data_IF_384615365968
#
_entry.id   IF_384615365968
#
_cell.length_a   1.000
_cell.length_b   1.000
_cell.length_c   1.000
_cell.angle_alpha   90.00
_cell.angle_beta   90.00
_cell.angle_gamma   90.00
#
_symmetry.space_group_name_H-M   'P 1'
#
loop_
_entity.id
_entity.type
_entity.pdbx_description
1 polymer ?
#
# COMPACT_ATOMS: atom_id res chain seq x y z
N UNK A 1 24.99 -5.64 34.40
CA UNK A 1 24.54 -6.43 32.61
C UNK A 1 23.46 -5.49 32.17
N UNK A 2 23.18 -4.73 31.06
CA UNK A 2 21.60 -4.46 30.73
C UNK A 2 21.19 -6.06 29.75
N UNK A 3 20.10 -6.54 30.84
CA UNK A 3 19.19 -7.39 29.62
C UNK A 3 19.19 -6.90 28.04
N UNK A 4 19.91 -7.75 26.90
CA UNK A 4 19.66 -7.93 26.21
C UNK A 4 18.31 -7.64 25.44
N UNK A 5 17.44 -7.07 24.43
CA UNK A 5 15.87 -7.44 23.76
C UNK A 5 16.01 -8.02 22.71
N UNK A 6 15.88 -8.86 22.44
CA UNK A 6 16.17 -9.30 21.18
C UNK A 6 14.70 -8.86 19.81
N UNK A 7 15.71 -8.06 18.98
CA UNK A 7 14.98 -7.19 17.74
C UNK A 7 13.29 -7.57 17.60
N UNK A 8 13.35 -9.22 18.20
CA UNK A 8 11.59 -9.74 17.43
C UNK A 8 11.44 -9.84 18.62
N UNK A 9 11.56 -8.99 19.51
CA UNK A 9 10.08 -8.88 20.89
C UNK A 9 8.90 -8.80 20.56
N UNK A 10 8.05 -9.44 20.75
CA UNK A 10 6.81 -9.07 20.58
C UNK A 10 5.96 -8.98 21.54
N UNK A 11 4.93 -7.99 22.08
CA UNK A 11 4.13 -7.81 23.23
C UNK A 11 3.11 -8.82 22.72
N UNK A 12 2.75 -10.17 23.02
CA UNK A 12 2.62 -11.17 22.86
C UNK A 12 0.35 -11.23 24.00
N UNK A 13 -0.36 -10.54 23.18
CA UNK A 13 -1.74 -10.96 23.39
C UNK A 13 -2.01 -12.06 23.41
N UNK A 14 -3.41 -12.51 24.37
CA UNK A 14 -4.24 -13.93 24.62
C UNK A 14 -4.05 -14.40 23.00
N UNK A 15 -4.08 -15.41 22.37
CA UNK A 15 -4.08 -16.28 21.15
C UNK A 15 -3.09 -16.21 20.23
N UNK A 16 -3.42 -15.33 19.14
CA UNK A 16 -2.65 -15.22 18.04
C UNK A 16 -2.39 -13.62 17.80
N UNK A 17 -2.51 -13.09 18.99
CA UNK A 17 -2.10 -11.29 19.03
C UNK A 17 -1.01 -11.30 18.81
N UNK A 18 -0.20 -10.03 18.06
CA UNK A 18 1.67 -10.06 18.32
C UNK A 18 1.81 -8.58 17.91
N UNK A 19 1.93 -7.91 18.73
CA UNK A 19 2.66 -6.27 18.27
C UNK A 19 4.25 -6.55 18.05
N UNK A 20 4.39 -6.11 17.44
CA UNK A 20 5.90 -5.82 16.62
C UNK A 20 6.51 -4.44 18.45
N UNK A 21 7.20 -4.61 19.12
CA UNK A 21 7.99 -3.36 19.45
C UNK A 21 8.91 -2.48 18.45
N UNK A 22 9.31 -1.65 18.62
CA UNK A 22 9.98 -0.36 17.83
C UNK A 22 11.43 -0.58 18.24
N UNK A 23 12.10 -0.31 17.12
CA UNK A 23 13.77 -0.23 17.06
C UNK A 23 13.96 0.38 18.33
N UNK A 24 14.51 -0.09 19.60
CA UNK A 24 14.87 0.74 20.62
C UNK A 24 16.29 0.30 20.87
N UNK A 25 17.17 1.27 21.89
CA UNK A 25 18.83 1.43 22.08
C UNK A 25 18.89 -0.24 22.56
N UNK A 26 18.66 -0.83 23.38
CA UNK A 26 18.45 -2.20 24.10
C UNK A 26 18.36 -3.48 23.53
N UNK A 27 18.13 -2.83 22.12
CA UNK A 27 17.81 -4.50 21.10
C UNK A 27 19.14 -4.25 19.79
N UNK A 28 19.81 -2.74 19.79
CA UNK A 28 21.09 -2.53 19.24
C UNK A 28 22.28 -3.31 19.55
N UNK A 29 22.65 -4.44 19.64
CA UNK A 29 24.11 -4.48 19.84
C UNK A 29 25.19 -3.75 19.52
N UNK A 30 25.84 -2.55 20.87
CA UNK A 30 26.52 -1.63 20.65
C UNK A 30 28.21 -2.25 19.75
N UNK A 31 28.32 -3.02 20.39
CA UNK A 31 29.50 -3.55 19.57
C UNK A 31 29.42 -4.21 18.28
N UNK A 32 28.08 -4.03 17.44
CA UNK A 32 28.04 -4.20 16.24
C UNK A 32 27.96 -3.06 15.35
N UNK A 33 28.09 -2.17 16.03
CA UNK A 33 28.46 -0.29 15.02
C UNK A 33 29.29 -0.05 14.27
N UNK A 34 30.43 -1.25 14.48
CA UNK A 34 31.43 -0.92 13.57
C UNK A 34 31.64 -2.53 12.58
N UNK A 35 30.89 -3.63 12.38
CA UNK A 35 31.55 -4.76 12.10
C UNK A 35 30.48 -5.65 11.37
N UNK A 36 28.78 -5.25 11.44
CA UNK A 36 28.02 -5.97 10.62
C UNK A 36 26.84 -5.22 10.23
N UNK A 37 27.02 -4.75 8.81
CA UNK A 37 26.09 -4.32 7.99
C UNK A 37 25.25 -6.04 7.57
N UNK A 38 25.87 -6.75 7.99
CA UNK A 38 25.16 -8.34 7.58
C UNK A 38 23.73 -8.62 8.32
N UNK A 39 23.37 -8.03 9.43
CA UNK A 39 22.48 -7.92 9.92
C UNK A 39 21.19 -7.16 9.69
N UNK A 40 21.01 -6.07 9.19
CA UNK A 40 19.94 -5.27 8.65
C UNK A 40 19.17 -6.08 7.43
N UNK A 41 18.24 -6.66 7.65
CA UNK A 41 17.18 -7.18 6.95
C UNK A 41 16.98 -6.80 5.62
N UNK A 42 16.96 -7.79 4.96
CA UNK A 42 16.41 -6.96 3.63
C UNK A 42 14.80 -6.95 2.68
N UNK A 43 14.56 -5.74 2.39
CA UNK A 43 13.14 -5.15 2.64
C UNK A 43 13.42 -4.74 0.45
N UNK A 44 12.25 -5.68 0.52
CA UNK A 44 11.99 -4.80 -1.29
C UNK A 44 10.23 -5.04 -1.31
N UNK A 45 9.64 -4.06 -1.94
CA UNK A 45 8.56 -3.42 -1.81
C UNK A 45 8.24 -2.31 -3.60
N UNK A 46 7.37 -3.12 -3.65
CA UNK A 46 6.31 -2.06 -5.25
C UNK A 46 5.63 -1.68 -4.71
N UNK A 47 5.63 -0.51 -5.17
CA UNK A 47 4.43 0.76 -4.97
C UNK A 47 4.03 1.25 -6.44
N UNK A 48 2.85 1.20 -6.45
CA UNK A 48 2.09 1.22 -7.85
C UNK A 48 1.13 2.20 -7.77
N UNK A 49 0.86 3.33 -8.98
CA UNK A 49 0.10 3.67 -9.23
C UNK A 49 -0.40 4.00 -10.52
N UNK A 50 -1.69 4.09 -10.31
CA UNK A 50 -2.43 3.57 -11.88
C UNK A 50 -2.26 4.91 -12.91
N UNK A 51 -2.39 4.40 -14.27
CA UNK A 51 -2.38 5.84 -15.62
C UNK A 51 -1.03 6.07 -15.90
N UNK A 52 -0.44 6.16 -14.47
CA UNK A 52 1.20 6.38 -15.15
C UNK A 52 1.55 8.02 -14.87
N UNK A 53 2.47 8.75 -15.48
CA UNK A 53 2.63 9.78 -16.08
C UNK A 53 3.91 9.96 -17.53
N UNK A 54 3.08 10.93 -17.91
CA UNK A 54 4.12 10.88 -19.39
C UNK A 54 4.87 11.39 -19.45
N UNK A 55 5.91 11.08 -20.36
CA UNK A 55 7.09 11.75 -20.15
C UNK A 55 7.42 13.36 -20.16
N UNK A 56 6.58 13.82 -20.81
CA UNK A 56 6.88 16.10 -21.13
C UNK A 56 6.22 16.00 -19.48
N UNK A 57 5.54 15.21 -19.13
CA UNK A 57 5.11 15.69 -17.59
C UNK A 57 5.90 15.81 -16.46
N UNK A 58 7.22 15.17 -16.74
CA UNK A 58 8.27 15.04 -15.99
C UNK A 58 9.52 15.92 -16.35
N UNK A 59 9.53 16.21 -17.65
CA UNK A 59 10.69 16.74 -18.00
C UNK A 59 10.71 18.19 -17.03
N UNK A 60 9.82 18.59 -16.57
CA UNK A 60 9.97 19.66 -15.98
C UNK A 60 10.85 19.84 -14.50
N UNK A 61 11.21 18.45 -14.32
CA UNK A 61 11.84 17.84 -13.03
C UNK A 61 10.58 17.82 -11.86
N UNK A 62 11.77 18.47 -10.90
CA UNK A 62 10.59 18.76 -9.65
C UNK A 62 10.32 20.12 -9.08
N UNK A 63 9.73 20.59 -10.17
CA UNK A 63 9.16 21.92 -10.32
C UNK A 63 8.10 21.96 -10.72
N UNK A 64 7.34 21.06 -11.37
CA UNK A 64 5.95 20.76 -11.16
C UNK A 64 5.39 19.33 -10.93
N UNK A 65 5.13 18.62 -12.04
CA UNK A 65 4.32 17.45 -11.38
C UNK A 65 5.35 16.22 -10.18
N UNK A 66 6.36 16.40 -10.48
CA UNK A 66 7.24 15.34 -9.38
C UNK A 66 7.56 16.59 -7.85
N UNK A 67 6.87 17.45 -8.10
CA UNK A 67 7.29 18.44 -6.73
C UNK A 67 7.14 17.46 -5.42
N UNK A 68 6.36 16.72 -5.49
CA UNK A 68 6.15 15.61 -4.09
C UNK A 68 6.70 15.52 -3.52
N UNK A 69 8.14 14.31 -4.56
CA UNK A 69 9.20 13.91 -4.43
C UNK A 69 10.14 14.23 -4.08
N UNK A 70 10.32 16.17 -4.43
CA UNK A 70 11.13 16.65 -4.17
C UNK A 70 12.10 17.01 -2.87
N UNK A 71 11.49 16.43 -1.51
CA UNK A 71 12.07 16.32 -0.16
C UNK A 71 12.90 14.87 0.00
N UNK A 72 12.54 13.97 -1.00
CA UNK A 72 12.91 12.74 -0.89
C UNK A 72 14.01 12.84 -2.25
N UNK A 73 14.40 14.10 -2.83
CA UNK A 73 15.48 13.79 -3.87
C UNK A 73 16.78 12.78 -3.55
N UNK A 74 17.55 12.93 -3.10
CA UNK A 74 18.68 12.60 -2.50
C UNK A 74 18.02 10.63 -2.12
N UNK A 75 17.29 10.31 -1.97
CA UNK A 75 16.74 8.84 -1.71
C UNK A 75 16.18 8.37 -3.49
N UNK A 76 15.98 8.74 -4.34
CA UNK A 76 15.38 8.59 -5.70
C UNK A 76 16.75 8.40 -6.70
N UNK A 77 16.17 7.15 -7.12
CA UNK A 77 16.92 6.97 -8.44
C UNK A 77 15.66 6.89 -9.19
N UNK A 78 15.65 8.05 -10.24
CA UNK A 78 14.63 8.30 -11.27
C UNK A 78 15.39 7.57 -12.81
N UNK A 79 14.52 6.73 -13.31
CA UNK A 79 15.25 5.77 -14.33
C UNK A 79 14.22 6.81 -15.90
N UNK A 80 15.29 7.01 -16.59
CA UNK A 80 14.34 7.82 -17.93
C UNK A 80 14.91 7.09 -19.06
N UNK A 81 13.81 7.09 -19.95
CA UNK A 81 14.51 6.25 -21.34
C UNK A 81 14.37 5.09 -21.51
N UNK A 82 13.94 4.14 -20.51
CA UNK A 82 14.05 2.86 -20.23
C UNK A 82 12.44 2.32 -20.97
N UNK A 83 13.17 1.37 -22.08
CA UNK A 83 11.37 0.87 -22.97
C UNK A 83 10.90 0.20 -21.75
N UNK A 84 9.44 -0.24 -21.35
CA UNK A 84 8.54 -1.23 -21.16
C UNK A 84 9.10 -2.30 -21.73
N UNK A 85 8.95 -3.58 -21.20
CA UNK A 85 8.59 -4.84 -21.83
C UNK A 85 7.50 -4.73 -22.80
N UNK A 86 7.65 -5.23 -24.01
CA UNK A 86 6.60 -5.34 -24.97
C UNK A 86 5.61 -6.12 -24.03
N UNK A 87 4.12 -5.69 -24.62
CA UNK A 87 3.04 -5.88 -23.95
C UNK A 87 1.93 -6.20 -24.86
N UNK A 88 0.74 -6.97 -24.87
CA UNK A 88 -0.09 -7.39 -25.63
C UNK A 88 0.83 -8.67 -26.69
N UNK A 89 1.48 -9.52 -26.61
CA UNK A 89 2.06 -10.09 -27.79
C UNK A 89 1.33 -11.58 -27.41
N UNK A 90 0.57 -11.67 -26.53
CA UNK A 90 -0.59 -12.66 -25.83
C UNK A 90 -1.48 -12.31 -26.12
N UNK A 91 -2.13 -11.26 -26.94
CA UNK A 91 -3.49 -10.98 -27.37
C UNK A 91 -4.53 -10.17 -25.37
N UNK A 92 -3.56 -10.17 -24.59
CA UNK A 92 -4.16 -9.64 -23.28
C UNK A 92 -4.38 -7.79 -23.56
N UNK A 93 -4.96 -7.44 -22.93
CA UNK A 93 -5.52 -6.37 -22.92
C UNK A 93 -4.42 -5.24 -22.08
N UNK A 94 -3.81 -4.19 -22.64
CA UNK A 94 -2.74 -3.61 -22.75
C UNK A 94 -2.48 -3.07 -21.52
N UNK A 95 -3.88 -2.17 -21.21
CA UNK A 95 -3.64 -2.24 -19.48
C UNK A 95 -3.32 -3.29 -18.53
N UNK A 96 -3.89 -4.43 -18.32
CA UNK A 96 -3.53 -5.15 -17.96
C UNK A 96 -2.22 -5.86 -17.96
N UNK A 97 -1.53 -6.09 -19.12
CA UNK A 97 -0.38 -6.52 -19.40
C UNK A 97 0.39 -5.97 -18.98
N UNK A 98 0.63 -4.65 -19.48
CA UNK A 98 1.68 -2.97 -18.73
C UNK A 98 1.36 -3.39 -17.62
N UNK A 99 0.58 -3.40 -16.87
CA UNK A 99 0.64 -3.09 -15.31
C UNK A 99 1.42 -4.37 -14.72
N UNK A 100 1.09 -5.24 -15.24
CA UNK A 100 1.75 -6.66 -14.66
C UNK A 100 3.57 -6.78 -14.97
N UNK A 101 3.61 -6.24 -16.29
CA UNK A 101 4.78 -6.28 -17.17
C UNK A 101 6.09 -5.42 -16.11
N UNK A 102 5.55 -4.48 -15.47
CA UNK A 102 6.11 -2.93 -14.69
C UNK A 102 7.26 -3.59 -13.61
N UNK A 103 6.77 -4.91 -12.91
CA UNK A 103 7.69 -5.48 -11.77
C UNK A 103 7.82 -6.50 -12.05
N UNK A 104 7.59 -7.35 -13.08
CA UNK A 104 7.89 -8.75 -13.56
C UNK A 104 9.38 -8.68 -14.68
N UNK A 105 9.07 -7.63 -15.46
CA UNK A 105 10.07 -7.78 -16.73
C UNK A 105 9.40 -8.49 -17.90
N UNK A 106 8.54 -9.18 -17.88
CA UNK A 106 7.30 -10.38 -18.64
C UNK A 106 6.25 -10.11 -18.93
N UNK A 107 5.86 -10.24 -20.04
CA UNK A 107 4.44 -9.96 -20.55
C UNK A 107 3.53 -11.08 -19.84
N UNK A 108 2.07 -10.46 -19.37
CA UNK A 108 1.45 -11.17 -18.69
C UNK A 108 1.00 -12.63 -19.15
N UNK A 109 1.15 -13.58 -18.51
CA UNK A 109 0.95 -15.46 -18.68
C UNK A 109 -0.96 -15.20 -19.09
N UNK A 110 -1.63 -14.41 -18.58
CA UNK A 110 -3.10 -14.64 -18.47
C UNK A 110 -3.98 -13.45 -18.14
N UNK A 111 -4.74 -13.20 -18.00
CA UNK A 111 -5.83 -12.31 -17.28
C UNK A 111 -5.87 -12.35 -15.62
N UNK A 112 -5.24 -13.50 -14.87
CA UNK A 112 -5.07 -13.63 -13.71
C UNK A 112 -3.68 -14.15 -13.37
N UNK A 113 -2.78 -13.93 -14.21
CA UNK A 113 -1.55 -14.52 -13.63
C UNK A 113 -0.22 -13.55 -14.49
N UNK A 114 0.38 -13.35 -13.79
CA UNK A 114 1.93 -12.61 -14.70
C UNK A 114 2.17 -13.12 -15.16
N UNK A 115 3.91 -12.92 -16.07
CA UNK A 115 4.81 -14.22 -16.75
C UNK A 115 5.80 -14.14 -16.25
N UNK A 116 5.85 -14.09 -14.81
CA UNK A 116 7.13 -14.69 -13.89
C UNK A 116 6.72 -13.73 -12.68
N UNK A 117 8.02 -14.09 -11.53
CA UNK A 117 8.54 -13.16 -10.38
C UNK A 117 7.78 -12.25 -10.44
N UNK A 118 7.53 -11.09 -9.53
CA UNK A 118 7.44 -9.63 -9.33
C UNK A 118 9.10 -9.51 -8.80
N UNK A 119 9.64 -8.38 -8.91
CA UNK A 119 11.13 -8.33 -8.26
C UNK A 119 11.03 -8.53 -7.03
N UNK A 120 10.19 -8.01 -5.87
CA UNK A 120 9.95 -8.00 -4.39
C UNK A 120 9.73 -9.47 -3.99
N UNK A 121 9.19 -10.63 -5.14
CA UNK A 121 8.91 -11.33 -4.65
C UNK A 121 10.59 -12.49 -5.37
N UNK A 122 11.21 -12.21 -6.55
CA UNK A 122 12.36 -12.86 -6.81
C UNK A 122 13.46 -12.53 -5.49
N UNK A 123 13.51 -11.16 -5.47
CA UNK A 123 14.37 -10.94 -4.12
C UNK A 123 14.17 -11.88 -2.25
N UNK A 124 12.74 -11.84 -2.32
CA UNK A 124 12.15 -12.85 -1.17
C UNK A 124 12.79 -13.82 -1.59
N UNK A 125 13.05 -14.61 -2.73
CA UNK A 125 13.18 -16.48 -2.43
C UNK A 125 15.02 -16.57 -3.02
N UNK A 126 15.40 -15.02 -3.32
CA UNK A 126 16.45 -15.17 -2.87
C UNK A 126 17.89 -14.93 -1.82
N UNK A 127 17.04 -14.37 -0.71
CA UNK A 127 17.23 -14.24 0.35
C UNK A 127 16.67 -14.95 1.80
N UNK A 128 15.73 -16.19 1.06
CA UNK A 128 14.98 -16.87 1.94
C UNK A 128 14.39 -17.82 1.41
N UNK A 129 15.89 -18.68 0.67
CA UNK A 129 15.17 -20.05 -0.01
C UNK A 129 14.27 -21.09 0.40
N UNK A 130 14.31 -21.21 1.61
CA UNK A 130 13.64 -21.86 2.54
C UNK A 130 12.55 -21.61 3.06
N UNK A 131 11.83 -20.10 2.55
CA UNK A 131 10.93 -19.60 3.75
C UNK A 131 11.37 -18.48 4.30
N UNK A 132 10.50 -17.50 4.61
CA UNK A 132 10.31 -16.28 5.12
C UNK A 132 10.64 -17.13 7.05
N UNK A 133 11.69 -15.90 7.44
CA UNK A 133 11.45 -16.46 9.24
C UNK A 133 9.93 -16.36 9.82
N UNK A 134 10.08 -17.33 10.65
CA UNK A 134 8.79 -17.47 11.93
C UNK A 134 8.17 -16.21 12.08
N UNK A 135 6.80 -15.38 12.29
CA UNK A 135 6.26 -14.35 12.26
C UNK A 135 6.22 -12.95 11.54
N UNK A 136 6.99 -13.63 10.19
CA UNK A 136 6.64 -12.42 8.50
C UNK A 136 6.36 -13.10 7.74
N UNK A 137 5.45 -12.01 7.87
CA UNK A 137 4.20 -11.82 6.62
C UNK A 137 5.26 -12.38 5.33
N UNK A 138 4.79 -13.50 5.00
CA UNK A 138 5.83 -13.88 3.33
C UNK A 138 6.15 -12.86 2.35
N UNK A 139 4.40 -12.15 2.00
CA UNK A 139 4.38 -11.02 1.01
C UNK A 139 2.88 -10.64 1.77
N UNK A 140 3.05 -9.22 1.98
CA UNK A 140 2.39 -8.25 2.32
C UNK A 140 1.66 -7.09 1.08
N UNK A 141 0.36 -7.62 0.38
CA UNK A 141 0.03 -6.65 -0.72
C UNK A 141 -1.63 -6.01 -0.20
N UNK A 142 -1.35 -4.76 -0.20
CA UNK A 142 -2.42 -3.64 0.02
C UNK A 142 -2.91 -2.82 -0.90
N UNK A 143 -4.08 -1.65 -1.03
CA UNK A 143 -4.25 -0.62 -1.42
C UNK A 143 -5.56 -0.40 -2.13
N UNK A 144 -5.87 0.47 -2.50
CA UNK A 144 -7.14 1.38 -2.92
C UNK A 144 -7.49 1.15 -3.90
N UNK A 145 -8.30 0.86 -5.01
CA UNK A 145 -8.77 0.48 -6.21
C UNK A 145 -9.98 0.46 -6.51
N UNK A 146 -10.76 1.15 -7.67
CA UNK A 146 -11.76 1.53 -7.58
C UNK A 146 -12.17 0.45 -8.99
N UNK A 147 -11.21 -0.44 -9.20
CA UNK A 147 -11.85 -1.53 -10.08
C UNK A 147 -11.26 -2.91 -10.87
N UNK A 148 -11.96 -4.06 -10.28
CA UNK A 148 -11.55 -5.25 -9.63
C UNK A 148 -11.57 -6.43 -10.98
N UNK A 149 -11.70 -5.79 -12.02
CA UNK A 149 -12.06 -6.87 -13.06
C UNK A 149 -10.97 -7.74 -12.95
N UNK A 150 -10.06 -7.34 -13.09
CA UNK A 150 -8.77 -8.42 -13.39
C UNK A 150 -7.33 -8.23 -12.23
N UNK A 151 -7.00 -9.46 -11.54
CA UNK A 151 -5.83 -9.05 -11.16
C UNK A 151 -4.34 -8.21 -11.11
N UNK A 152 -3.94 -8.50 -12.30
CA UNK A 152 -2.84 -7.88 -12.58
C UNK A 152 -2.94 -6.31 -12.80
N UNK A 153 -4.65 -5.70 -12.64
CA UNK A 153 -4.27 -4.13 -12.42
C UNK A 153 -4.30 -3.25 -10.81
N UNK A 154 -4.18 -4.54 -10.13
CA UNK A 154 -4.42 -4.01 -8.68
C UNK A 154 -3.04 -5.17 -7.98
N UNK A 155 -2.92 -6.08 -8.45
CA UNK A 155 -1.84 -6.70 -7.52
C UNK A 155 -0.31 -7.02 -8.55
N UNK A 156 0.57 -6.09 -7.07
CA UNK A 156 2.06 -6.02 -7.92
C UNK A 156 2.74 -6.74 -7.24
N UNK A 157 2.71 -7.97 -6.51
CA UNK A 157 3.63 -9.37 -6.15
C UNK A 157 2.84 -9.90 -6.51
N UNK A 158 3.95 -11.21 -7.10
CA UNK A 158 3.79 -12.31 -7.51
C UNK A 158 5.00 -13.44 -7.66
N UNK A 159 4.39 -14.53 -7.23
CA UNK A 159 5.47 -15.78 -6.99
C UNK A 159 6.11 -15.80 -8.02
N UNK A 160 6.99 -16.66 -8.17
CA UNK A 160 7.86 -17.21 -9.15
C UNK A 160 7.38 -17.73 -10.25
N UNK A 161 5.98 -18.81 -10.14
CA UNK A 161 5.14 -19.06 -11.68
C UNK A 161 4.17 -18.38 -12.04
N UNK A 162 4.28 -16.73 -11.66
CA UNK A 162 3.68 -15.74 -11.72
C UNK A 162 1.91 -15.71 -11.22
N UNK A 163 1.99 -16.61 -10.03
CA UNK A 163 0.15 -16.54 -9.37
C UNK A 163 0.62 -15.54 -8.40
N UNK A 164 -0.20 -15.23 -7.73
CA UNK A 164 -0.79 -13.27 -7.18
C UNK A 164 0.35 -14.21 -5.54
N UNK A 165 1.21 -13.13 -4.58
CA UNK A 165 1.84 -14.13 -4.12
C UNK A 165 1.09 -13.83 -2.77
N UNK A 166 0.04 -13.02 -2.25
CA UNK A 166 -0.91 -12.91 -1.53
C UNK A 166 -2.20 -12.32 -1.47
N UNK A 167 -3.41 -12.37 -0.78
CA UNK A 167 -4.36 -12.18 -0.86
C UNK A 167 -4.16 -10.15 -0.26
N UNK A 168 -4.70 -9.29 -1.72
CA UNK A 168 -4.57 -8.24 -1.24
C UNK A 168 -5.75 -8.00 -0.25
N UNK A 169 -5.41 -6.53 0.82
CA UNK A 169 -5.50 -5.83 1.98
C UNK A 169 -6.54 -4.67 0.87
N UNK A 170 -7.88 -4.69 0.47
CA UNK A 170 -8.55 -3.06 0.28
C UNK A 170 -9.06 -2.37 1.57
N UNK A 171 -9.40 -3.04 2.66
CA UNK A 171 -9.87 -2.43 3.52
C UNK A 171 -8.84 -1.90 4.83
N UNK A 172 -8.74 -0.60 5.46
CA UNK A 172 -7.60 -0.72 6.86
C UNK A 172 -8.18 -1.48 7.60
N UNK A 173 -9.41 -1.92 7.65
CA UNK A 173 -9.51 -2.94 8.93
C UNK A 173 -9.03 -4.25 8.78
N UNK A 174 -8.99 -4.91 7.37
CA UNK A 174 -8.32 -6.21 7.09
C UNK A 174 -6.83 -6.06 7.21
N UNK A 175 -6.43 -5.13 6.59
CA UNK A 175 -4.61 -4.76 6.40
C UNK A 175 -4.18 -4.58 8.17
N UNK A 176 -5.38 -4.25 9.02
CA UNK A 176 -4.84 -3.82 10.58
C UNK A 176 -5.13 -5.25 11.08
N UNK A 177 -5.56 -6.53 10.65
CA UNK A 177 -5.93 -7.82 11.11
C UNK A 177 -4.80 -8.33 10.45
N UNK A 178 -4.57 -8.17 9.46
CA UNK A 178 -3.31 -9.59 8.90
C UNK A 178 -1.75 -8.62 9.83
N UNK A 179 -1.88 -7.80 9.54
CA UNK A 179 -0.69 -6.78 10.40
C UNK A 179 -0.10 -7.40 11.97
N UNK A 180 -1.47 -7.53 12.38
CA UNK A 180 -1.33 -7.42 13.64
C UNK A 180 -2.00 -9.59 14.02
N UNK A 181 -2.00 -10.05 13.09
CA UNK A 181 -1.98 -11.92 13.36
C UNK A 181 -3.40 -11.94 13.74
N UNK A 182 -4.64 -11.17 13.47
CA UNK A 182 -6.01 -11.23 14.44
C UNK A 182 -6.30 -12.12 12.90
N UNK A 183 -6.34 -13.77 13.23
CA UNK A 183 -7.42 -14.20 12.07
C UNK A 183 -8.26 -15.05 12.73
N UNK A 184 -9.61 -14.87 12.01
CA UNK A 184 -10.86 -15.47 12.59
C UNK A 184 -11.40 -16.34 11.30
N UNK A 185 -11.30 -17.79 12.28
CA UNK A 185 -12.09 -18.47 11.01
C UNK A 185 -13.37 -18.24 10.55
N UNK A 186 -13.81 -18.90 9.47
CA UNK A 186 -14.81 -18.73 8.69
C UNK A 186 -16.41 -19.22 9.98
N UNK A 187 -16.13 -19.42 11.26
CA UNK A 187 -17.41 -20.14 11.44
C UNK A 187 -17.69 -19.53 12.67
N UNK A 188 -16.42 -18.49 13.55
CA UNK A 188 -17.00 -18.19 14.44
C UNK A 188 -16.92 -16.18 14.39
N UNK A 189 -16.82 -16.15 13.44
CA UNK A 189 -17.34 -14.64 13.18
C UNK A 189 -17.43 -13.45 13.53
N UNK A 190 -18.60 -14.18 14.35
CA UNK A 190 -19.91 -12.53 15.33
C UNK A 190 -19.00 -13.18 16.56
N UNK A 191 -18.86 -14.10 16.85
CA UNK A 191 -18.19 -13.97 18.88
C UNK A 191 -16.73 -13.86 18.65
N UNK A 192 -15.97 -14.01 17.94
CA UNK A 192 -14.85 -13.34 18.17
C UNK A 192 -14.53 -12.16 17.47
N UNK A 193 -15.74 -11.67 16.49
CA UNK A 193 -15.81 -9.93 16.53
C UNK A 193 -15.62 -9.42 18.02
N UNK A 194 -16.45 -10.04 18.70
CA UNK A 194 -17.05 -9.07 19.74
C UNK A 194 -15.46 -8.83 20.73
N UNK A 195 -14.95 -10.28 20.71
CA UNK A 195 -13.43 -10.05 21.51
C UNK A 195 -12.66 -10.03 21.00
N UNK A 196 -12.41 -9.82 19.65
CA UNK A 196 -11.36 -9.02 19.21
C UNK A 196 -11.83 -7.24 19.17
N UNK A 197 -12.97 -6.67 19.37
CA UNK A 197 -13.12 -5.43 19.65
C UNK A 197 -12.73 -5.03 21.47
N UNK A 198 -12.56 -6.31 21.75
CA UNK A 198 -11.75 -5.93 23.46
C UNK A 198 -9.86 -5.43 22.54
N UNK A 199 -9.82 -4.02 22.37
CA UNK A 199 -8.73 -3.85 21.66
C UNK A 199 -7.70 -5.11 21.78
N UNK A 200 -6.64 -4.95 19.79
CA UNK A 200 -5.51 -5.76 20.11
C UNK A 200 -4.54 -5.54 21.36
N UNK A 201 -4.25 -3.81 21.61
CA UNK A 201 -4.01 -3.34 23.13
C UNK A 201 -4.19 -3.76 24.13
N UNK A 202 -5.97 -4.02 24.48
CA UNK A 202 -5.99 -4.56 26.08
C UNK A 202 -4.95 -6.26 25.84
N UNK A 203 -5.04 -6.84 25.14
CA UNK A 203 -4.41 -7.78 24.76
C UNK A 203 -3.09 -8.10 25.35
N UNK A 204 -2.22 -7.15 25.25
CA UNK A 204 -0.64 -6.89 25.84
C UNK A 204 -0.64 -5.80 26.37
N UNK A 205 -1.83 -5.47 27.43
CA UNK A 205 -1.76 -4.50 28.25
C UNK A 205 -0.30 -4.96 29.70
N UNK A 206 -0.77 -6.06 29.92
CA UNK A 206 0.52 -6.17 30.99
C UNK A 206 1.66 -5.96 30.91
N UNK A 207 2.04 -6.89 29.77
CA UNK A 207 3.74 -6.29 28.93
C UNK A 207 3.57 -5.05 28.58
N UNK A 208 3.00 -4.16 28.32
CA UNK A 208 3.05 -2.85 28.05
C UNK A 208 3.37 -2.21 29.79
N UNK A 209 2.54 -2.24 30.73
CA UNK A 209 2.96 -1.99 31.93
C UNK A 209 4.56 -2.48 32.71
N UNK A 210 4.70 -3.83 32.33
CA UNK A 210 5.89 -3.75 32.67
C UNK A 210 7.09 -3.47 31.76
N UNK A 211 7.29 -3.20 30.04
CA UNK A 211 7.71 -2.72 30.03
C UNK A 211 8.00 -1.07 30.23
N UNK A 212 6.66 -0.40 30.77
CA UNK A 212 7.01 1.34 30.95
C UNK A 212 6.78 1.37 32.47
N UNK A 213 7.01 0.27 33.65
CA UNK A 213 7.04 0.11 34.85
C UNK A 213 9.00 0.81 35.17
N UNK A 214 8.53 1.00 36.18
CA UNK A 214 10.09 1.64 37.21
C UNK A 214 11.16 0.20 37.12
N UNK A 215 10.47 -0.94 36.96
CA UNK A 215 11.13 -2.21 36.78
C UNK A 215 11.42 -2.48 36.03
N UNK A 216 11.10 -1.96 34.61
CA UNK A 216 11.85 -2.34 33.04
C UNK A 216 13.26 -2.07 32.97
N UNK A 217 13.80 -3.00 32.22
CA UNK A 217 15.16 -3.04 31.87
C UNK A 217 15.50 -1.79 30.79
N UNK A 218 14.44 -0.97 30.33
CA UNK A 218 14.68 -0.50 29.68
C UNK A 218 14.91 1.12 30.10
N UNK A 219 15.49 1.99 28.89
CA UNK A 219 15.92 3.33 29.36
C UNK A 219 14.20 4.23 28.78
N UNK A 220 14.56 5.70 29.39
CA UNK A 220 13.68 6.44 29.40
C UNK A 220 13.18 6.70 28.03
N UNK A 221 14.39 7.12 26.73
CA UNK A 221 13.63 7.08 25.48
C UNK A 221 13.18 6.14 24.87
N UNK A 222 13.37 4.73 25.47
CA UNK A 222 12.90 3.69 24.92
C UNK A 222 11.36 3.30 25.59
N UNK A 223 11.01 3.52 26.87
CA UNK A 223 9.83 3.45 27.28
C UNK A 223 9.09 4.76 26.54
N UNK A 224 9.16 5.74 26.23
CA UNK A 224 8.53 6.63 25.05
C UNK A 224 8.21 6.29 24.25
N UNK A 225 9.42 5.57 23.16
CA UNK A 225 8.88 4.90 22.10
C UNK A 225 7.97 3.93 22.63
N UNK A 226 7.74 3.20 23.49
CA UNK A 226 6.78 2.07 23.07
C UNK A 226 5.43 2.69 23.84
N UNK A 227 5.48 3.90 24.22
CA UNK A 227 4.18 4.50 24.69
C UNK A 227 4.21 5.18 23.21
N UNK A 228 4.56 6.23 22.76
CA UNK A 228 4.37 7.01 21.57
C UNK A 228 3.66 5.57 20.10
N UNK A 229 4.89 4.53 19.93
CA UNK A 229 4.24 3.36 19.19
C UNK A 229 2.95 2.79 19.22
N UNK A 230 2.43 2.23 21.15
CA UNK A 230 0.97 2.05 21.07
C UNK A 230 -0.32 3.19 21.31
N UNK A 231 0.04 4.43 20.99
CA UNK A 231 -0.80 5.32 21.18
C UNK A 231 -1.15 5.32 19.28
N UNK A 232 0.10 5.13 18.56
CA UNK A 232 -0.41 4.99 17.38
C UNK A 232 -1.31 4.02 16.62
N UNK A 233 -0.28 2.86 17.30
CA UNK A 233 -1.37 1.42 17.15
C UNK A 233 -3.02 1.55 17.41
N UNK A 234 -3.17 2.13 18.59
CA UNK A 234 -4.60 2.76 19.32
C UNK A 234 -5.42 3.32 17.92
N UNK A 235 -4.71 4.73 17.86
CA UNK A 235 -5.28 5.63 16.89
C UNK A 235 -5.72 4.67 15.65
N UNK A 236 -4.74 3.99 14.79
CA UNK A 236 -4.52 3.05 13.80
C UNK A 236 -5.79 2.17 13.55
N UNK A 237 -5.86 1.40 15.16
CA UNK A 237 -7.17 0.61 15.45
C UNK A 237 -8.18 1.00 15.02
N UNK A 238 -8.53 2.34 16.10
CA UNK A 238 -9.92 2.90 16.13
C UNK A 238 -10.59 3.65 14.55
N UNK A 239 -9.64 4.03 13.83
CA UNK A 239 -9.76 4.45 12.82
C UNK A 239 -9.41 3.25 11.33
N UNK A 240 -9.22 2.32 11.45
CA UNK A 240 -9.11 1.34 10.77
C UNK A 240 -10.74 0.53 10.93
N UNK A 241 -11.39 0.46 12.27
CA UNK A 241 -12.73 -0.10 12.56
C UNK A 241 -13.63 0.84 12.08
N UNK A 242 -13.49 2.26 12.32
CA UNK A 242 -14.42 3.38 12.21
C UNK A 242 -14.13 3.58 10.54
N UNK A 243 -13.72 3.33 9.39
CA UNK A 243 -13.44 3.70 8.34
C UNK A 243 -14.87 3.14 7.52
N UNK A 244 -15.25 4.33 6.69
CA UNK A 244 -15.97 4.02 5.79
C UNK A 244 -15.21 2.98 4.68
N UNK A 245 -16.24 2.18 4.12
CA UNK A 245 -16.07 1.16 3.21
C UNK A 245 -16.00 2.23 2.02
N UNK A 246 -15.45 2.56 1.01
CA UNK A 246 -15.30 3.56 0.57
C UNK A 246 -15.50 2.31 -0.81
N UNK A 247 -14.82 1.64 -0.96
CA UNK A 247 -14.93 0.35 -2.21
C UNK A 247 -16.36 -0.27 -2.64
N UNK A 248 -17.32 0.21 -1.90
CA UNK A 248 -18.75 -0.46 -1.58
C UNK A 248 -19.88 0.76 -1.58
N UNK A 249 -18.66 2.30 -1.26
CA UNK A 249 -20.00 3.29 -1.04
C UNK A 249 -20.34 4.27 -2.79
N UNK A 250 -21.47 4.22 -3.35
CA UNK A 250 -22.62 4.55 -4.39
C UNK A 250 -21.61 3.52 -5.75
N UNK A 251 -21.21 2.02 -5.28
CA UNK A 251 -21.21 1.33 -6.43
C UNK A 251 -22.04 0.19 -6.15
N UNK A 252 -23.11 0.16 -6.78
CA UNK A 252 -24.06 -0.86 -7.42
C UNK A 252 -23.13 -2.27 -7.60
N UNK A 253 -22.34 -2.79 -7.22
CA UNK A 253 -21.28 -3.81 -7.68
C UNK A 253 -22.75 -4.86 -8.42
N UNK A 254 -23.03 -5.13 -9.38
CA UNK A 254 -23.88 -5.56 -10.23
C UNK A 254 -23.54 -7.29 -9.55
N UNK A 255 -24.21 -8.11 -8.90
CA UNK A 255 -24.13 -9.50 -8.61
C UNK A 255 -22.78 -9.77 -9.64
N UNK A 256 -21.95 -10.70 -8.79
CA UNK A 256 -21.01 -11.46 -9.19
C UNK A 256 -21.27 -11.84 -10.88
N UNK A 257 -21.45 -11.23 -12.11
CA UNK A 257 -21.74 -11.80 -12.90
C UNK A 257 -20.11 -12.87 -13.25
N UNK A 258 -19.63 -14.21 -13.03
CA UNK A 258 -18.58 -14.67 -13.46
C UNK A 258 -17.63 -14.64 -14.80
N UNK A 259 -17.05 -13.24 -14.35
CA UNK A 259 -16.40 -13.10 -15.59
C UNK A 259 -15.50 -14.41 -15.49
N UNK A 260 -14.55 -14.62 -16.78
CA UNK A 260 -14.39 -16.02 -17.27
C UNK A 260 -13.40 -16.49 -16.32
N UNK A 261 -12.79 -14.92 -15.44
CA UNK A 261 -11.73 -15.26 -14.73
C UNK A 261 -11.56 -15.08 -13.23
N UNK A 262 -12.86 -15.32 -12.95
CA UNK A 262 -13.47 -15.56 -11.02
C UNK A 262 -13.54 -14.36 -11.05
N UNK A 263 -13.10 -12.79 -11.32
CA UNK A 263 -13.24 -12.02 -10.63
C UNK A 263 -14.40 -11.18 -10.41
N UNK A 264 -14.89 -10.04 -9.49
CA UNK A 264 -16.42 -9.04 -9.67
C UNK A 264 -15.93 -8.60 -11.10
N UNK A 265 -17.16 -8.30 -11.36
CA UNK A 265 -17.46 -7.55 -12.54
C UNK A 265 -17.18 -6.15 -12.68
N UNK A 266 -16.30 -5.72 -13.36
CA UNK A 266 -15.74 -4.54 -13.83
C UNK A 266 -17.71 -3.61 -13.47
N UNK A 267 -17.17 -2.58 -12.90
CA UNK A 267 -18.59 -1.75 -12.69
C UNK A 267 -19.03 -0.93 -14.44
N UNK A 268 -18.39 -1.23 -15.29
CA UNK A 268 -18.53 -0.68 -16.56
C UNK A 268 -17.68 0.70 -16.56
N UNK A 269 -18.23 1.22 -18.12
CA UNK A 269 -17.53 2.17 -18.61
C UNK A 269 -17.59 3.66 -17.81
N UNK A 270 -18.20 3.46 -17.08
CA UNK A 270 -18.97 4.96 -15.92
C UNK A 270 -17.62 5.18 -14.83
N UNK A 271 -17.20 6.66 -14.96
CA UNK A 271 -16.72 6.52 -13.97
C UNK A 271 -17.42 6.31 -12.26
N UNK A 272 -16.68 6.44 -11.10
CA UNK A 272 -17.08 6.47 -9.87
C UNK A 272 -16.51 7.55 -9.57
N UNK A 273 -17.52 8.29 -8.95
CA UNK A 273 -17.84 9.68 -7.96
C UNK A 273 -17.38 9.54 -6.60
N UNK A 274 -16.06 10.44 -6.50
CA UNK A 274 -15.14 10.27 -5.57
C UNK A 274 -15.07 11.71 -4.67
N UNK A 275 -15.14 11.77 -3.36
CA UNK A 275 -14.72 12.64 -2.57
C UNK A 275 -13.35 12.51 -2.47
N UNK A 276 -12.10 13.65 -2.92
CA UNK A 276 -10.64 14.39 -2.85
C UNK A 276 -10.46 13.64 -1.42
N UNK A 277 -10.88 14.06 -0.15
CA UNK A 277 -10.28 13.90 1.01
C UNK A 277 -10.49 12.47 1.75
N UNK A 278 -11.72 11.55 1.34
CA UNK A 278 -12.55 10.69 1.62
C UNK A 278 -11.44 9.56 0.72
N UNK A 279 -10.77 9.62 -0.24
CA UNK A 279 -10.11 8.52 -0.93
C UNK A 279 -8.41 8.86 -0.35
N UNK A 280 -8.00 9.84 0.16
CA UNK A 280 -6.58 10.18 0.31
C UNK A 280 -6.97 10.00 2.02
N UNK A 281 -7.94 9.81 2.57
CA UNK A 281 -7.96 9.28 4.13
C UNK A 281 -7.71 8.42 4.43
N UNK A 282 -8.25 7.19 2.82
CA UNK A 282 -8.42 5.94 3.60
C UNK A 282 -6.88 5.41 2.89
N UNK A 283 -6.72 5.66 1.73
CA UNK A 283 -5.23 5.64 1.26
C UNK A 283 -4.22 6.08 2.42
N UNK A 284 -4.00 7.00 2.62
CA UNK A 284 -3.19 7.71 4.20
C UNK A 284 -3.59 6.37 5.16
N UNK A 285 -4.69 5.93 5.50
CA UNK A 285 -4.52 5.11 6.78
C UNK A 285 -3.91 3.68 6.45
N UNK A 286 -4.40 3.14 5.00
CA UNK A 286 -3.65 1.79 4.31
C UNK A 286 -2.08 2.17 4.54
N UNK A 287 -1.68 3.14 4.09
CA UNK A 287 0.12 3.69 4.38
C UNK A 287 0.74 3.37 5.42
N UNK A 288 -0.41 4.17 6.45
CA UNK A 288 0.12 4.25 7.71
C UNK A 288 0.28 2.71 8.56
N UNK A 289 -0.67 1.73 8.33
CA UNK A 289 -0.41 0.49 8.78
C UNK A 289 0.30 -0.31 7.79
N UNK A 290 0.58 0.27 6.56
CA UNK A 290 1.44 -0.41 5.96
C UNK A 290 3.01 -0.68 6.44
N UNK A 291 3.58 0.94 6.55
CA UNK A 291 4.83 1.14 6.88
C UNK A 291 4.94 0.96 8.64
N UNK A 292 3.99 0.88 9.46
CA UNK A 292 3.63 0.25 11.04
C UNK A 292 4.46 -1.33 10.34
N UNK A 293 4.09 -2.13 9.29
CA UNK A 293 4.27 -3.51 9.70
C UNK A 293 5.78 -3.31 9.12
N UNK A 294 6.19 -2.43 8.24
CA UNK A 294 7.31 -2.62 8.06
C UNK A 294 8.50 -2.34 9.68
N UNK A 295 7.88 -1.09 10.04
CA UNK A 295 8.71 -0.95 11.46
C UNK A 295 8.83 -1.67 12.20
N UNK A 296 7.70 -2.81 12.40
CA UNK A 296 7.80 -3.49 13.42
C UNK A 296 8.19 -5.37 12.75
N UNK A 297 9.28 -4.95 11.75
CA UNK A 297 9.39 -6.42 10.56
C UNK A 297 8.89 -7.34 10.89
N UNK A 298 7.18 -7.08 10.40
CA UNK A 298 6.18 -7.97 10.30
C UNK A 298 6.26 -8.36 8.55
N UNK A 299 6.72 -7.01 7.93
CA UNK A 299 6.50 -7.62 6.72
C UNK A 299 8.04 -7.09 6.27
N UNK A 300 8.95 -7.71 5.00
CA UNK A 300 9.79 -7.10 4.38
C UNK A 300 9.69 -7.70 2.35
N UNK A 301 8.55 -8.01 2.13
CA UNK A 301 8.04 -8.45 0.58
C UNK A 301 6.96 -7.61 0.75
N UNK A 302 6.56 -7.49 -0.57
CA UNK A 302 4.64 -7.38 -1.15
C UNK A 302 5.10 -6.11 -1.65
N UNK A 303 3.59 -5.49 -1.95
CA UNK A 303 2.85 -4.64 -3.15
C UNK A 303 2.04 -3.49 -2.68
N UNK A 304 2.17 -2.57 -2.21
CA UNK A 304 1.18 -1.55 -2.40
C UNK A 304 0.71 -0.23 -3.35
N UNK A 305 -0.55 -0.18 -3.81
CA UNK A 305 -1.34 -0.01 -5.07
C UNK A 305 -2.16 1.06 -4.54
N UNK A 306 -1.91 2.41 -4.65
CA UNK A 306 -2.40 3.47 -5.25
C UNK A 306 -3.65 3.66 -6.28
N UNK A 307 -4.35 3.46 -6.48
CA UNK A 307 -5.08 3.41 -7.75
C UNK A 307 -5.05 2.38 -8.16
N UNK A 308 -5.72 1.34 -8.99
CA UNK A 308 -5.26 0.76 -10.10
C UNK A 308 -5.11 0.52 -11.76
N UNK A 309 -4.41 0.14 -12.39
CA UNK A 309 -4.21 0.51 -13.52
C UNK A 309 -5.49 0.83 -14.67
N UNK A 310 -5.37 1.36 -15.25
CA UNK A 310 -6.52 1.70 -15.83
C UNK A 310 -7.97 2.15 -15.01
N UNK A 311 -7.89 2.72 -13.59
CA UNK A 311 -9.09 3.00 -12.78
C UNK A 311 -9.70 3.88 -13.75
N UNK A 312 -11.20 4.22 -13.31
CA UNK A 312 -12.07 5.00 -13.77
C UNK A 312 -12.53 6.00 -12.91
N UNK A 313 -12.32 6.62 -12.42
CA UNK A 313 -12.55 7.56 -11.00
C UNK A 313 -12.91 8.82 -11.40
N UNK A 314 -13.74 9.81 -10.64
CA UNK A 314 -14.32 11.35 -11.13
C UNK A 314 -14.16 11.82 -9.67
N UNK A 315 -13.17 12.63 -9.50
CA UNK A 315 -12.48 13.44 -8.42
C UNK A 315 -13.68 14.73 -7.80
N UNK A 316 -13.90 14.99 -6.58
CA UNK A 316 -14.60 15.92 -6.26
C UNK A 316 -14.00 16.88 -5.11
N UNK A 317 -13.35 18.13 -5.27
CA UNK A 317 -13.00 18.80 -4.47
C UNK A 317 -11.68 19.53 -4.39
N UNK A 318 -11.25 20.20 -3.63
CA UNK A 318 -10.12 21.19 -3.66
C UNK A 318 -8.55 20.20 -3.01
N UNK A 319 -8.13 20.25 -4.36
CA UNK A 319 -6.37 19.71 -4.14
C UNK A 319 -5.59 20.69 -4.02
N UNK A 320 -5.04 20.90 -2.80
CA UNK A 320 -4.05 21.50 -1.90
C UNK A 320 -2.52 20.92 -1.51
N UNK A 321 -1.36 21.44 -1.56
CA UNK A 321 -0.14 21.05 -1.19
C UNK A 321 0.52 22.08 -0.97
N UNK A 322 1.17 21.94 -0.05
CA UNK A 322 2.14 22.77 0.84
C UNK A 322 0.59 24.36 1.19
N UNK A 323 -0.22 23.93 1.58
CA UNK A 323 -1.67 24.67 1.54
C UNK A 323 -2.15 26.07 0.79
N UNK A 324 -1.06 25.38 -0.48
CA UNK A 324 -1.63 26.07 -2.01
C UNK A 324 -2.79 25.29 -2.60
N UNK A 325 -3.52 26.22 -3.05
CA UNK A 325 -4.45 25.71 -4.10
C UNK A 325 -3.77 25.16 -5.56
N UNK A 326 -3.90 23.90 -5.88
CA UNK A 326 -3.24 23.02 -7.25
C UNK A 326 -4.24 23.14 -7.98
N UNK A 327 -5.53 22.91 -7.96
CA UNK A 327 -6.55 22.41 -8.52
C UNK A 327 -8.15 22.10 -7.67
N UNK A 328 -9.04 22.71 -8.02
CA UNK A 328 -10.53 21.99 -7.74
C UNK A 328 -11.16 21.22 -8.97
N UNK A 329 -10.95 19.86 -7.94
CA UNK A 329 -11.67 19.17 -8.92
C UNK A 329 -13.41 18.94 -9.13
N UNK A 330 -14.11 19.11 -10.42
CA UNK A 330 -15.16 18.70 -10.36
C UNK A 330 -15.07 17.80 -11.80
N UNK A 331 -14.80 16.87 -11.22
CA UNK A 331 -14.13 15.82 -12.90
C UNK A 331 -15.74 15.18 -13.49
N UNK A 332 -17.02 15.06 -12.42
CA UNK A 332 -18.26 14.69 -13.19
C UNK A 332 -19.01 15.80 -14.40
N UNK A 333 -18.89 17.25 -13.96
CA UNK A 333 -19.08 18.55 -14.39
C UNK A 333 -18.36 18.42 -15.61
N UNK A 334 -16.95 18.45 -16.09
CA UNK A 334 -16.28 19.25 -16.68
C UNK A 334 -15.90 17.92 -18.09
N UNK A 335 -16.66 16.79 -17.45
CA UNK A 335 -15.71 16.08 -18.54
C UNK A 335 -17.53 15.76 -19.42
N UNK A 336 -18.86 16.10 -19.01
CA UNK A 336 -19.81 15.46 -18.97
C UNK A 336 -20.28 13.71 -18.57
N UNK A 337 -21.80 13.58 -18.78
CA UNK A 337 -22.33 12.61 -17.94
C UNK A 337 -22.67 11.65 -19.41
N UNK A 338 -21.87 10.61 -19.55
CA UNK A 338 -22.40 9.58 -21.11
C UNK A 338 -21.29 8.72 -21.35
N UNK A 339 -21.14 7.68 -21.30
CA UNK A 339 -20.34 6.74 -21.64
C UNK A 339 -19.19 6.59 -20.81
N UNK A 340 -18.11 5.94 -21.76
CA UNK A 340 -16.52 6.21 -21.12
C UNK A 340 -16.23 7.03 -20.93
N UNK A 341 -16.54 8.40 -21.48
CA UNK A 341 -15.74 9.57 -21.87
C UNK A 341 -15.88 10.84 -20.02
N UNK A 342 -16.40 10.47 -18.95
CA UNK A 342 -16.50 11.31 -18.32
C UNK A 342 -15.42 10.67 -16.50
N UNK A 343 -13.82 9.80 -17.01
CA UNK A 343 -13.36 9.87 -15.88
C UNK A 343 -11.92 9.99 -16.34
N UNK A 344 -11.20 10.07 -15.07
CA UNK A 344 -9.97 9.78 -15.22
C UNK A 344 -9.16 9.07 -16.41
N UNK A 345 -9.57 7.44 -16.41
CA UNK A 345 -8.94 6.89 -17.43
C UNK A 345 -8.93 7.21 -18.85
N UNK A 346 -10.19 8.18 -19.60
CA UNK A 346 -10.40 7.99 -20.72
C UNK A 346 -9.84 9.72 -20.60
N UNK A 347 -9.54 10.71 -19.80
CA UNK A 347 -8.40 11.69 -19.71
C UNK A 347 -7.29 11.65 -20.37
N UNK A 348 -6.48 10.54 -19.86
CA UNK A 348 -5.16 10.08 -20.22
C UNK A 348 -4.96 9.58 -21.35
N UNK A 349 -6.19 9.33 -21.88
CA UNK A 349 -6.57 9.15 -23.49
C UNK A 349 -6.36 10.26 -24.10
N UNK A 350 -6.61 11.37 -23.91
CA UNK A 350 -6.81 12.56 -23.97
C UNK A 350 -5.57 13.62 -24.04
N UNK A 351 -4.93 13.50 -23.64
CA UNK A 351 -3.17 13.56 -23.30
C UNK A 351 -2.72 14.17 -24.36
N UNK A 352 -2.51 15.81 -24.49
CA UNK A 352 -2.19 16.29 -25.68
C UNK A 352 -0.75 17.20 -25.38
N UNK A 353 0.47 17.07 -25.82
CA UNK A 353 1.85 17.36 -25.24
C UNK A 353 1.52 18.98 -25.44
N UNK A 354 0.79 19.01 -26.69
CA UNK A 354 0.72 21.07 -27.09
C UNK A 354 -0.09 21.71 -26.11
N UNK A 355 -1.33 20.95 -25.15
CA UNK A 355 -1.84 21.50 -24.58
C UNK A 355 -1.60 21.49 -22.70
N UNK A 356 -1.70 22.56 -22.17
CA UNK A 356 -1.66 23.00 -20.48
C UNK A 356 -1.98 21.69 -20.11
N UNK A 357 -2.96 20.91 -20.31
CA UNK A 357 -3.58 19.58 -19.00
C UNK A 357 -3.65 19.79 -18.15
N UNK A 358 -3.62 21.33 -17.24
CA UNK A 358 -4.46 21.45 -15.71
C UNK A 358 -4.69 20.49 -15.07
N UNK A 359 -5.59 19.75 -15.55
CA UNK A 359 -6.27 18.37 -14.80
C UNK A 359 -5.34 17.13 -14.64
N UNK A 360 -5.03 17.03 -15.77
CA UNK A 360 -3.96 15.49 -15.82
C UNK A 360 -3.11 15.87 -15.12
N UNK A 361 -2.11 17.29 -14.96
CA UNK A 361 -1.38 17.58 -14.39
C UNK A 361 -1.40 17.45 -12.64
N UNK A 362 -2.62 18.01 -12.12
CA UNK A 362 -2.92 18.17 -10.74
C UNK A 362 -3.16 16.58 -10.25
N UNK A 363 -3.89 15.87 -11.40
CA UNK A 363 -4.21 14.15 -11.00
C UNK A 363 -2.56 13.69 -10.60
N UNK A 364 -1.57 13.78 -11.60
CA UNK A 364 -0.82 13.21 -11.51
C UNK A 364 0.51 14.03 -10.39
N UNK A 365 0.51 14.93 -10.18
CA UNK A 365 1.20 15.55 -8.69
C UNK A 365 0.03 14.86 -7.35
N UNK A 366 -1.12 14.91 -7.77
CA UNK A 366 -1.82 14.42 -6.30
C UNK A 366 -1.33 12.64 -6.13
N UNK A 367 -1.18 12.60 -7.24
CA UNK A 367 -1.29 10.92 -6.95
C UNK A 367 0.29 10.75 -6.48
N UNK A 368 1.59 11.69 -7.12
CA UNK A 368 2.64 11.61 -6.27
C UNK A 368 2.74 11.95 -5.08
N UNK A 369 1.76 12.84 -4.81
CA UNK A 369 1.87 13.37 -3.10
C UNK A 369 1.53 12.46 -2.11
N UNK A 370 0.46 11.28 -2.44
CA UNK A 370 0.28 10.15 -2.08
C UNK A 370 1.13 9.37 -1.61
N UNK A 371 2.47 9.04 -2.91
CA UNK A 371 3.21 8.09 -3.15
C UNK A 371 4.01 8.79 -1.99
N UNK A 372 4.71 10.19 -1.97
CA UNK A 372 5.36 10.68 -1.14
C UNK A 372 5.53 10.75 0.34
N UNK A 373 3.72 10.96 0.44
CA UNK A 373 3.16 10.73 1.96
C UNK A 373 3.96 9.51 2.54
N UNK A 374 3.25 8.18 1.37
CA UNK A 374 3.91 7.26 1.71
C UNK A 374 5.75 6.91 2.03
N UNK A 375 6.09 7.55 1.15
CA UNK A 375 7.80 6.85 1.60
C UNK A 375 8.33 7.64 2.35
N UNK A 376 7.89 9.19 2.88
CA UNK A 376 8.14 9.92 3.95
C UNK A 376 7.96 8.83 5.40
N UNK A 377 6.94 8.31 5.61
CA UNK A 377 6.42 6.92 6.63
C UNK A 377 7.59 6.52 6.94
N UNK A 378 8.47 5.76 6.03
CA UNK A 378 9.66 4.74 5.45
C UNK A 378 10.27 5.49 5.97
N UNK A 379 10.80 6.85 6.34
CA UNK A 379 12.26 7.30 6.29
C UNK A 379 12.42 7.66 7.88
#
# INVERSE_FOLDING_TARGET
MRKQINRRSLLKGLGTVGIGLPLMEEMVNTKAYGADQKNVPTRAFNIFFGLGIPTPLQDEGFSDVLEPLKPLSDKLLIMRNVDHVRCDVRGINAHFDGATASFTAEPAGGEAKAGGASIDQAIRHGVHPNGTPKGIIPSLVAGTFFRRSRVGRYHHSYNLDGTVSARMQEKPRDLFNRVFGVFSSSSEQDANEKRIRQSVLDSVLEQYRYFTSVNSPLGSASKSKIKDHLDRVREYERRAFSAPDLQTKGIQIPPPSRLPHGGPADPGGEGIDMVLDELRSEWRLLADLYALAIEMDRARFGSITFLAAGERIRLKGDYKYNNKLKYSFNDSTELGRGGSGGCSHEWWHKFDEKKENKQLRAHAHMKLNEIAYFMNRLD
#
